data_IF_055009476011
#
_entry.id   IF_055009476011
#
_cell.length_a   1.000
_cell.length_b   1.000
_cell.length_c   1.000
_cell.angle_alpha   90.00
_cell.angle_beta   90.00
_cell.angle_gamma   90.00
#
_symmetry.space_group_name_H-M   'P 1'
#
loop_
_entity.id
_entity.type
_entity.pdbx_description
1 polymer ?
#
# COMPACT_ATOMS: atom_id res chain seq x y z
N UNK A 1 -22.86 35.66 69.27
CA UNK A 1 -22.46 34.32 68.46
C UNK A 1 -22.50 34.65 67.01
N UNK A 2 -21.00 34.35 66.15
CA UNK A 2 -20.42 34.82 65.06
C UNK A 2 -19.65 33.38 64.84
N UNK A 3 -19.90 32.43 63.90
CA UNK A 3 -20.16 31.30 63.54
C UNK A 3 -18.69 31.47 62.58
N UNK A 4 -17.57 31.11 62.59
CA UNK A 4 -16.33 30.99 61.55
C UNK A 4 -16.34 29.56 61.03
N UNK A 5 -16.25 29.42 59.79
CA UNK A 5 -16.30 28.45 59.30
C UNK A 5 -15.28 28.08 58.46
N UNK A 6 -13.79 26.83 58.68
CA UNK A 6 -12.84 26.94 58.64
C UNK A 6 -12.65 26.16 56.98
N UNK A 7 -12.65 26.28 56.03
CA UNK A 7 -12.57 25.95 54.71
C UNK A 7 -11.26 25.23 54.38
N UNK A 8 -11.29 23.90 54.47
CA UNK A 8 -10.08 22.81 54.30
C UNK A 8 -9.96 22.60 52.69
N UNK A 9 -8.85 22.89 52.55
CA UNK A 9 -8.68 23.24 50.75
C UNK A 9 -7.62 21.72 50.37
N UNK A 10 -8.73 20.96 50.19
CA UNK A 10 -8.40 18.98 49.73
C UNK A 10 -7.53 19.43 48.54
N UNK A 11 -5.83 18.94 48.61
CA UNK A 11 -5.06 18.52 47.67
C UNK A 11 -5.15 17.16 46.75
N UNK A 12 -5.73 17.36 46.11
CA UNK A 12 -5.48 16.12 45.37
C UNK A 12 -4.23 15.81 44.54
N UNK A 13 -3.70 15.06 45.20
CA UNK A 13 -2.48 14.45 44.14
C UNK A 13 -2.87 13.92 43.02
N UNK A 14 -2.18 14.37 41.48
CA UNK A 14 -2.52 13.77 40.55
C UNK A 14 -1.72 12.49 40.22
N UNK A 15 -1.85 11.10 40.23
CA UNK A 15 -0.97 10.22 39.58
C UNK A 15 -0.32 10.36 38.15
N UNK A 16 0.92 10.61 38.80
CA UNK A 16 2.69 10.78 37.92
C UNK A 16 2.33 9.68 36.90
N UNK A 17 1.91 9.67 35.67
CA UNK A 17 2.16 8.63 35.11
C UNK A 17 3.90 8.22 33.98
N UNK A 18 4.18 7.51 35.12
CA UNK A 18 5.38 6.78 34.64
C UNK A 18 5.26 6.47 33.24
N UNK A 19 6.11 7.28 31.89
CA UNK A 19 6.50 6.58 31.27
C UNK A 19 7.09 5.04 31.10
N UNK A 20 6.25 3.73 31.01
CA UNK A 20 7.20 2.59 31.31
C UNK A 20 8.28 2.62 30.34
N UNK A 21 9.49 2.66 30.24
CA UNK A 21 10.09 2.10 29.60
C UNK A 21 9.86 1.02 28.61
N UNK A 22 9.69 0.69 27.28
CA UNK A 22 9.45 -0.12 26.79
C UNK A 22 10.72 -0.78 26.22
N UNK A 23 11.43 -2.04 27.35
CA UNK A 23 12.18 -2.77 27.69
C UNK A 23 12.48 -3.36 25.63
N UNK A 24 13.69 -2.79 24.97
CA UNK A 24 13.80 -3.71 23.95
C UNK A 24 14.25 -5.48 24.15
N UNK A 25 13.67 -6.01 23.57
CA UNK A 25 13.89 -7.48 23.57
C UNK A 25 15.32 -8.29 23.54
N UNK A 26 15.95 -8.75 24.66
CA UNK A 26 17.79 -9.32 24.18
C UNK A 26 18.01 -10.09 23.39
N UNK A 27 18.55 -10.34 22.61
CA UNK A 27 19.04 -11.98 21.47
C UNK A 27 20.38 -11.89 21.44
N UNK A 28 20.98 -12.58 20.57
CA UNK A 28 22.28 -12.98 20.05
C UNK A 28 22.26 -12.64 18.90
N UNK A 29 23.72 -11.97 18.42
CA UNK A 29 24.03 -11.36 16.81
C UNK A 29 24.27 -13.09 15.94
N UNK A 30 23.58 -13.08 14.86
CA UNK A 30 23.54 -14.04 14.06
C UNK A 30 25.49 -14.69 14.27
N UNK A 31 25.59 -15.27 14.09
CA UNK A 31 27.50 -16.26 13.51
C UNK A 31 27.98 -15.78 12.42
N UNK A 32 26.88 -15.79 11.50
CA UNK A 32 27.20 -15.30 10.12
C UNK A 32 27.09 -13.89 9.77
N UNK A 33 26.53 -12.89 10.32
CA UNK A 33 26.07 -11.96 10.37
C UNK A 33 27.55 -11.03 10.99
N UNK A 34 27.94 -11.85 12.52
CA UNK A 34 28.93 -11.36 12.89
C UNK A 34 30.42 -11.33 12.19
N UNK A 35 30.59 -13.08 11.21
CA UNK A 35 31.70 -13.15 10.29
C UNK A 35 31.59 -11.97 9.82
N UNK A 36 30.77 -11.59 8.65
CA UNK A 36 30.44 -10.92 8.16
C UNK A 36 31.09 -9.32 8.16
N UNK A 37 30.74 -8.91 9.52
CA UNK A 37 30.98 -7.90 9.60
C UNK A 37 32.54 -7.31 9.81
N UNK A 38 33.17 -8.51 10.50
CA UNK A 38 34.86 -8.64 10.96
C UNK A 38 35.08 -8.59 9.12
N UNK A 39 34.91 -9.47 8.27
CA UNK A 39 35.07 -10.17 6.99
C UNK A 39 35.33 -8.17 6.52
N UNK A 40 34.04 -7.52 6.48
CA UNK A 40 33.71 -5.98 5.62
C UNK A 40 34.98 -5.79 5.89
N UNK A 41 35.92 -5.02 4.80
CA UNK A 41 36.50 -3.62 5.06
C UNK A 41 36.00 -2.33 5.57
N UNK A 42 37.04 -1.71 6.48
CA UNK A 42 36.40 -0.49 6.72
C UNK A 42 35.87 0.42 5.38
N UNK A 43 34.47 0.92 5.82
CA UNK A 43 34.00 1.82 4.35
C UNK A 43 35.07 2.97 3.94
N UNK A 44 35.31 3.54 5.62
CA UNK A 44 36.13 4.96 5.59
C UNK A 44 36.49 5.04 7.48
N UNK A 45 37.48 5.51 7.81
CA UNK A 45 37.44 5.85 9.16
C UNK A 45 36.68 6.38 9.73
N UNK A 46 36.50 7.97 9.70
CA UNK A 46 35.16 8.38 9.48
C UNK A 46 34.19 8.93 8.55
N UNK A 47 32.84 8.75 8.69
CA UNK A 47 31.75 8.82 7.93
C UNK A 47 31.36 10.19 8.53
N UNK A 48 31.49 11.33 7.87
CA UNK A 48 30.56 12.38 8.42
C UNK A 48 29.34 12.77 7.05
N UNK A 49 28.02 12.67 8.34
CA UNK A 49 26.72 12.80 7.65
C UNK A 49 26.31 14.20 7.94
N UNK A 50 26.54 14.81 6.88
CA UNK A 50 25.99 16.37 6.70
C UNK A 50 25.04 16.36 5.59
N UNK A 51 23.83 16.75 5.79
CA UNK A 51 22.33 16.80 5.47
C UNK A 51 21.86 15.87 4.97
N UNK A 52 22.07 15.25 4.15
CA UNK A 52 21.64 13.87 3.93
C UNK A 52 22.53 12.79 2.51
N UNK A 53 23.06 11.94 3.68
CA UNK A 53 24.27 10.89 2.70
C UNK A 53 23.52 9.14 2.42
N UNK A 54 23.65 9.09 1.43
CA UNK A 54 22.99 7.93 0.70
C UNK A 54 24.16 6.31 0.25
N UNK A 55 23.91 5.64 1.25
CA UNK A 55 24.35 4.13 0.79
C UNK A 55 23.71 3.16 0.12
N UNK A 56 24.69 2.72 -0.56
CA UNK A 56 24.21 1.68 -1.47
C UNK A 56 24.43 -0.36 -0.88
N UNK A 57 25.73 0.42 -0.04
CA UNK A 57 26.44 -1.05 0.33
C UNK A 57 25.39 -2.19 1.39
N UNK A 58 25.72 -3.30 1.40
CA UNK A 58 25.74 -3.86 2.62
C UNK A 58 25.76 -3.60 3.91
N UNK A 59 26.92 -3.46 4.03
CA UNK A 59 27.99 -3.20 5.10
C UNK A 59 28.84 -2.04 5.07
N UNK A 60 27.98 -0.99 5.99
CA UNK A 60 28.82 0.50 6.45
C UNK A 60 29.50 0.00 6.72
N UNK A 61 31.11 0.50 7.59
CA UNK A 61 31.83 -0.28 8.85
C UNK A 61 32.92 1.16 9.02
N UNK A 62 33.00 2.07 9.83
CA UNK A 62 33.53 2.87 10.26
C UNK A 62 34.22 2.71 11.70
N UNK A 63 35.32 3.57 11.93
CA UNK A 63 35.79 3.72 13.17
C UNK A 63 34.70 4.63 14.06
N UNK A 64 34.47 6.04 13.00
CA UNK A 64 33.11 6.86 13.78
C UNK A 64 32.39 7.20 12.58
N UNK A 65 31.30 7.77 12.51
CA UNK A 65 30.16 8.16 12.22
C UNK A 65 29.50 9.22 13.24
N UNK A 66 29.90 10.36 12.15
CA UNK A 66 29.65 11.72 12.98
C UNK A 66 28.38 11.97 12.10
N UNK A 67 27.31 12.62 12.53
CA UNK A 67 25.73 13.12 12.23
C UNK A 67 26.12 14.82 13.00
N UNK A 68 26.11 16.06 11.74
CA UNK A 68 25.68 16.96 11.78
C UNK A 68 23.80 17.14 12.39
N UNK A 69 23.64 18.18 12.80
CA UNK A 69 22.87 18.25 13.19
C UNK A 69 21.60 18.71 11.97
N UNK A 70 20.78 17.83 12.72
CA UNK A 70 19.62 17.28 11.18
C UNK A 70 19.71 16.42 10.61
N UNK A 71 21.07 15.45 10.59
CA UNK A 71 21.70 15.08 9.23
C UNK A 71 20.93 14.02 8.98
N UNK A 72 20.93 13.35 7.78
CA UNK A 72 20.23 11.87 7.51
C UNK A 72 20.78 11.15 6.93
N UNK A 73 21.03 9.61 7.02
CA UNK A 73 21.62 8.63 6.42
C UNK A 73 20.54 7.93 5.81
N UNK A 74 20.34 7.70 4.08
CA UNK A 74 19.52 6.73 3.65
C UNK A 74 20.21 5.87 3.03
N UNK A 75 19.78 4.75 3.65
CA UNK A 75 19.95 3.78 2.72
C UNK A 75 19.29 3.39 1.57
N UNK A 76 19.99 3.05 0.44
CA UNK A 76 19.49 2.82 -0.80
C UNK A 76 19.36 1.54 -1.01
N UNK A 77 20.76 0.82 -0.85
CA UNK A 77 20.71 -0.81 -0.95
C UNK A 77 19.73 -1.94 -1.05
N UNK A 78 18.36 -1.61 -0.52
CA UNK A 78 17.30 -2.62 0.20
C UNK A 78 16.91 -3.67 -0.64
N UNK A 79 17.91 -4.20 -1.44
CA UNK A 79 17.89 -5.45 -2.09
C UNK A 79 18.80 -6.84 -1.62
N UNK A 80 19.79 -5.95 -0.82
CA UNK A 80 20.14 -6.92 0.16
C UNK A 80 19.91 -7.86 1.20
N UNK A 81 19.94 -8.95 1.37
CA UNK A 81 19.10 -10.00 2.40
C UNK A 81 19.06 -9.31 3.86
N UNK A 82 20.10 -8.24 4.34
CA UNK A 82 20.35 -7.04 5.13
C UNK A 82 21.21 -6.08 5.09
N UNK A 83 21.16 -5.51 5.83
CA UNK A 83 21.91 -3.95 6.04
C UNK A 83 22.49 -3.61 7.32
N UNK A 84 23.96 -3.66 7.44
CA UNK A 84 24.91 -3.18 8.73
C UNK A 84 25.35 -1.83 8.18
N UNK A 85 25.05 -0.92 9.68
CA UNK A 85 25.99 0.41 10.02
C UNK A 85 26.68 -0.26 11.31
N UNK A 86 27.54 0.09 10.72
CA UNK A 86 28.90 -0.63 11.73
C UNK A 86 29.65 0.51 12.15
N UNK A 87 29.89 1.15 13.43
CA UNK A 87 30.69 2.58 14.21
C UNK A 87 31.26 1.49 15.02
N UNK A 88 32.06 1.82 15.31
CA UNK A 88 32.93 2.03 16.81
C UNK A 88 32.53 3.09 17.74
N UNK A 89 32.18 3.98 17.29
CA UNK A 89 31.67 5.39 17.71
C UNK A 89 30.94 6.04 16.83
N UNK A 90 29.77 6.36 17.26
CA UNK A 90 28.64 7.01 16.80
C UNK A 90 28.43 8.36 17.49
N UNK A 91 28.91 9.63 16.40
CA UNK A 91 28.80 11.05 17.17
C UNK A 91 27.37 11.82 16.67
N UNK A 92 27.06 12.49 18.06
CA UNK A 92 26.03 13.52 17.01
C UNK A 92 26.67 14.88 17.70
N UNK A 93 26.61 15.78 17.08
CA UNK A 93 26.82 17.60 16.96
C UNK A 93 25.53 17.97 17.85
N UNK A 94 24.63 17.64 17.73
CA UNK A 94 23.76 18.36 18.54
C UNK A 94 22.97 16.95 18.81
N UNK A 95 22.62 16.49 19.82
CA UNK A 95 21.74 15.39 20.29
C UNK A 95 20.50 15.70 20.60
N UNK A 96 20.30 17.15 20.75
CA UNK A 96 18.45 17.76 20.82
C UNK A 96 17.91 17.89 19.38
N UNK A 97 18.95 17.92 18.11
CA UNK A 97 18.88 17.71 17.12
C UNK A 97 18.22 16.49 16.33
N UNK A 98 16.90 16.45 15.57
CA UNK A 98 16.72 15.18 15.14
C UNK A 98 17.95 14.41 14.19
N UNK A 99 18.43 13.53 14.23
CA UNK A 99 19.19 12.98 13.75
C UNK A 99 18.45 11.48 12.93
N UNK A 100 18.58 10.99 11.70
CA UNK A 100 17.48 10.50 10.86
C UNK A 100 18.47 9.57 10.10
N UNK A 101 17.90 7.95 10.60
CA UNK A 101 18.42 6.31 9.49
C UNK A 101 16.96 6.65 8.99
N UNK A 102 17.47 6.08 7.79
CA UNK A 102 15.96 5.78 7.28
C UNK A 102 16.60 5.28 5.85
N UNK A 103 15.79 3.77 5.21
CA UNK A 103 15.50 3.68 3.67
C UNK A 103 15.25 5.05 3.37
N UNK A 104 15.93 4.58 2.06
CA UNK A 104 15.08 5.88 0.94
C UNK A 104 13.43 6.06 0.69
N UNK A 105 13.07 7.16 0.98
CA UNK A 105 12.03 7.22 0.70
C UNK A 105 11.65 7.37 -0.92
N UNK A 106 12.35 7.51 -1.87
CA UNK A 106 12.11 6.70 -3.49
C UNK A 106 11.52 5.56 -3.60
N UNK A 107 12.36 4.46 -2.87
CA UNK A 107 11.79 2.99 -2.81
C UNK A 107 10.42 3.04 -2.37
N UNK A 108 9.56 4.14 -1.28
CA UNK A 108 8.44 4.07 -1.52
C UNK A 108 7.44 4.78 -2.16
N UNK A 109 8.38 5.61 -2.95
CA UNK A 109 7.77 5.87 -4.39
C UNK A 109 7.31 4.98 -5.43
N UNK A 110 7.75 4.31 -5.55
CA UNK A 110 7.27 2.51 -6.56
C UNK A 110 6.62 2.49 -5.30
N UNK A 111 5.26 2.84 -5.17
CA UNK A 111 4.38 1.72 -4.36
C UNK A 111 3.66 0.86 -5.35
N UNK A 112 3.39 -0.73 -4.89
CA UNK A 112 2.59 -1.10 -5.18
C UNK A 112 2.17 -0.64 -6.61
N UNK A 113 2.47 -0.85 -8.07
CA UNK A 113 1.22 -0.18 -9.01
C UNK A 113 0.50 -1.13 -8.97
N UNK A 114 -0.50 0.45 -9.93
CA UNK A 114 -1.70 -0.15 -10.02
C UNK A 114 -1.92 -1.19 -10.78
N UNK A 115 -3.15 -2.15 -10.74
CA UNK A 115 -3.68 -2.92 -11.70
C UNK A 115 -4.32 -2.14 -13.12
N UNK A 116 -4.50 -2.18 -14.53
CA UNK A 116 -4.42 -1.76 -15.45
C UNK A 116 -6.28 -2.21 -15.35
N UNK A 117 -6.16 -1.07 -16.20
CA UNK A 117 -8.33 -1.28 -16.24
C UNK A 117 -8.51 -2.44 -17.12
N UNK A 118 -9.23 -3.76 -17.14
CA UNK A 118 -10.36 -4.28 -17.59
C UNK A 118 -10.55 -3.39 -19.21
N UNK A 119 -10.39 -4.47 -20.24
CA UNK A 119 -10.98 -4.24 -21.83
C UNK A 119 -12.56 -3.82 -21.74
N UNK A 120 -13.06 -3.08 -22.31
CA UNK A 120 -14.74 -2.92 -22.51
C UNK A 120 -14.99 -4.74 -23.22
N UNK A 121 -16.36 -4.52 -22.93
CA UNK A 121 -16.84 -5.97 -23.29
C UNK A 121 -17.26 -5.28 -25.40
N UNK A 122 -17.25 -6.08 -26.29
CA UNK A 122 -17.78 -5.56 -27.55
C UNK A 122 -19.22 -5.39 -27.45
N UNK A 123 -19.58 -4.32 -27.94
CA UNK A 123 -21.33 -4.27 -28.32
C UNK A 123 -21.43 -5.48 -29.53
N UNK A 124 -22.61 -5.50 -29.19
CA UNK A 124 -23.43 -6.78 -30.31
C UNK A 124 -24.68 -6.39 -30.99
N UNK A 125 -24.22 -5.07 -32.19
CA UNK A 125 -24.94 -4.56 -32.98
C UNK A 125 -26.32 -5.47 -33.62
N UNK A 126 -27.30 -5.69 -34.63
CA UNK A 126 -28.28 -6.31 -35.26
C UNK A 126 -28.96 -6.93 -34.02
N UNK A 127 -29.82 -7.98 -34.64
CA UNK A 127 -30.67 -8.79 -34.44
C UNK A 127 -30.62 -10.74 -34.97
N UNK A 128 -31.24 -10.93 -33.79
CA UNK A 128 -31.75 -12.61 -34.42
C UNK A 128 -33.46 -12.76 -33.94
N UNK A 129 -33.95 -13.27 -35.67
CA UNK A 129 -35.37 -13.02 -35.29
C UNK A 129 -36.23 -12.00 -34.53
N UNK A 130 -35.92 -11.03 -34.99
CA UNK A 130 -36.17 -9.05 -34.30
C UNK A 130 -36.21 -9.01 -33.02
N UNK A 131 -35.23 -10.33 -32.82
CA UNK A 131 -34.87 -9.51 -30.87
C UNK A 131 -33.33 -9.06 -30.87
N UNK A 132 -32.83 -8.04 -30.60
CA UNK A 132 -31.80 -7.39 -30.48
C UNK A 132 -30.40 -8.38 -29.91
N UNK A 133 -29.64 -8.38 -30.52
CA UNK A 133 -28.53 -9.07 -29.98
C UNK A 133 -27.70 -8.74 -28.83
N UNK A 134 -27.64 -9.67 -27.93
CA UNK A 134 -26.88 -9.46 -26.50
C UNK A 134 -25.54 -8.64 -26.60
N UNK A 135 -25.23 -7.40 -25.40
CA UNK A 135 -23.85 -7.25 -25.75
C UNK A 135 -23.06 -7.81 -24.97
N UNK A 136 -21.60 -7.84 -25.27
CA UNK A 136 -20.80 -8.92 -24.86
C UNK A 136 -20.14 -8.11 -22.84
N UNK A 137 -19.93 -9.31 -22.32
CA UNK A 137 -19.61 -9.04 -20.94
C UNK A 137 -18.03 -7.96 -20.68
N UNK A 138 -17.88 -7.07 -20.28
CA UNK A 138 -16.53 -6.55 -19.93
C UNK A 138 -15.53 -7.38 -19.04
N UNK A 139 -14.56 -7.40 -19.89
CA UNK A 139 -13.13 -7.94 -19.06
C UNK A 139 -12.72 -7.17 -17.70
N UNK A 140 -11.89 -8.28 -16.69
CA UNK A 140 -11.59 -8.03 -15.66
C UNK A 140 -10.63 -7.11 -15.51
N UNK A 141 -10.19 -5.72 -14.35
CA UNK A 141 -9.36 -5.52 -14.41
C UNK A 141 -8.30 -6.22 -13.62
N UNK A 142 -6.82 -6.07 -14.07
CA UNK A 142 -5.59 -5.92 -13.83
C UNK A 142 -5.51 -6.40 -12.26
N UNK A 143 -4.89 -7.19 -11.79
CA UNK A 143 -4.30 -7.09 -9.91
C UNK A 143 -3.43 -6.20 -9.88
N UNK A 144 -3.38 -5.32 -8.79
CA UNK A 144 -2.23 -4.67 -8.41
C UNK A 144 -1.11 -5.11 -7.96
N UNK A 145 0.10 -4.93 -8.41
CA UNK A 145 1.48 -5.48 -7.53
C UNK A 145 0.48 -5.27 -5.70
N UNK A 146 1.51 -5.93 -5.71
CA UNK A 146 1.85 -6.39 -4.11
C UNK A 146 2.91 -5.60 -3.48
N UNK A 147 3.20 -4.71 -2.64
CA UNK A 147 4.04 -3.67 -1.93
C UNK A 147 5.11 -5.01 -1.12
N UNK A 148 4.63 -6.18 -0.99
CA UNK A 148 5.30 -7.42 -0.67
C UNK A 148 6.58 -8.02 -2.17
N UNK A 149 6.62 -7.19 -2.95
CA UNK A 149 7.69 -7.50 -3.89
C UNK A 149 9.05 -6.80 -3.41
N UNK A 150 9.43 -6.61 -2.24
CA UNK A 150 10.65 -5.79 -1.43
C UNK A 150 9.95 -6.16 -0.31
N UNK A 151 10.53 -7.74 0.60
CA UNK A 151 10.77 -7.69 1.96
C UNK A 151 12.12 -6.89 2.17
N UNK A 152 11.68 -5.57 3.43
CA UNK A 152 12.76 -5.06 3.92
C UNK A 152 13.75 -5.72 4.30
N UNK A 153 15.23 -5.42 4.30
CA UNK A 153 16.38 -5.79 4.68
C UNK A 153 16.03 -5.55 6.31
N UNK A 154 16.46 -6.81 7.15
CA UNK A 154 17.05 -6.29 8.75
C UNK A 154 17.68 -5.47 8.59
N UNK A 155 17.69 -4.54 9.53
CA UNK A 155 18.63 -3.33 9.71
C UNK A 155 19.55 -3.40 10.99
N UNK A 156 20.86 -3.82 11.18
CA UNK A 156 21.98 -3.82 12.02
C UNK A 156 22.45 -2.67 12.03
N UNK A 157 21.72 -2.06 13.33
CA UNK A 157 22.71 -0.84 13.80
C UNK A 157 24.09 -1.17 15.01
N UNK A 158 25.43 -1.23 14.81
CA UNK A 158 26.32 -1.88 15.23
C UNK A 158 27.13 -0.28 16.10
N UNK A 159 27.30 -0.29 17.33
CA UNK A 159 27.16 1.08 17.89
C UNK A 159 28.27 0.35 19.33
N UNK A 160 29.63 0.94 19.59
CA UNK A 160 30.47 0.77 20.39
C UNK A 160 29.99 1.89 21.85
N UNK A 161 29.90 2.89 20.80
CA UNK A 161 29.96 4.28 21.94
C UNK A 161 29.18 5.32 21.52
N UNK A 162 28.08 5.87 21.86
CA UNK A 162 27.33 7.38 21.53
C UNK A 162 28.00 8.68 22.36
N UNK A 163 28.32 9.63 21.58
CA UNK A 163 29.10 10.62 22.14
C UNK A 163 28.24 11.85 21.25
N UNK A 164 28.30 13.34 21.71
CA UNK A 164 28.91 14.44 21.18
C UNK A 164 30.09 15.09 21.50
N UNK A 165 29.68 16.80 21.38
CA UNK A 165 31.34 17.12 21.48
C UNK A 165 31.67 17.26 22.85
N UNK A 166 31.15 16.91 24.19
CA UNK A 166 30.92 17.11 24.89
C UNK A 166 31.30 15.57 26.18
N UNK A 167 30.91 14.76 25.42
CA UNK A 167 31.23 13.47 25.34
C UNK A 167 29.98 12.22 25.31
N UNK A 168 30.22 11.36 26.45
CA UNK A 168 28.91 10.21 26.55
C UNK A 168 27.87 10.84 26.29
N UNK A 169 26.67 10.73 25.73
CA UNK A 169 25.15 11.28 25.72
C UNK A 169 24.12 10.57 26.91
N UNK A 170 24.21 10.88 27.88
CA UNK A 170 23.01 10.34 28.75
C UNK A 170 21.46 9.93 28.07
N UNK A 171 20.96 8.85 28.45
CA UNK A 171 20.15 7.99 28.48
C UNK A 171 19.09 9.14 28.53
N UNK A 172 17.73 9.04 27.34
CA UNK A 172 16.48 9.64 26.78
C UNK A 172 17.37 11.06 26.40
N UNK A 173 18.26 11.41 26.08
CA UNK A 173 18.69 13.00 25.44
C UNK A 173 19.05 12.81 24.01
N UNK A 174 18.97 11.69 22.61
CA UNK A 174 19.44 11.67 21.99
C UNK A 174 17.85 11.61 21.06
N UNK A 175 18.03 12.47 20.11
CA UNK A 175 16.79 12.65 19.27
C UNK A 175 16.97 12.14 17.58
N UNK A 176 17.45 10.55 18.09
CA UNK A 176 17.58 9.77 16.89
C UNK A 176 16.37 9.56 16.53
N UNK A 177 16.04 9.23 15.26
CA UNK A 177 14.90 8.77 14.44
C UNK A 177 14.88 7.61 13.38
N UNK A 178 14.34 6.46 13.23
CA UNK A 178 14.79 5.19 12.83
C UNK A 178 13.36 5.44 12.05
N UNK A 179 13.52 5.58 10.56
CA UNK A 179 12.47 5.30 9.39
C UNK A 179 12.38 4.20 8.25
N UNK A 180 11.87 3.31 8.68
CA UNK A 180 12.24 1.73 8.30
C UNK A 180 10.69 1.11 8.03
N UNK A 181 9.28 2.11 7.47
CA UNK A 181 8.19 1.68 7.23
C UNK A 181 8.22 0.91 5.73
N UNK A 182 7.36 -0.18 5.66
CA UNK A 182 7.10 -0.87 4.81
C UNK A 182 6.86 -0.31 3.55
N UNK A 183 6.40 -0.65 2.47
CA UNK A 183 6.33 -0.38 0.56
C UNK A 183 4.92 -0.63 0.76
N UNK A 184 3.81 0.48 0.50
CA UNK A 184 2.41 0.30 0.12
C UNK A 184 2.16 -0.65 -0.75
N UNK A 185 1.05 -1.21 -0.88
CA UNK A 185 0.69 -2.03 -2.19
C UNK A 185 -0.14 -1.32 -2.91
N UNK A 186 -0.27 -1.25 -4.26
CA UNK A 186 -0.86 -1.27 -5.26
C UNK A 186 -2.44 -1.12 -5.50
N UNK A 187 -3.34 -0.04 -5.83
CA UNK A 187 -4.97 -0.20 -6.30
C UNK A 187 -5.00 -1.33 -7.42
N UNK A 188 -5.83 -1.81 -6.90
CA UNK A 188 -6.64 -3.14 -8.10
C UNK A 188 -7.43 -2.48 -9.55
N UNK A 189 -7.15 -2.79 -10.43
CA UNK A 189 -7.67 -2.11 -11.44
C UNK A 189 -9.08 -2.26 -11.71
N UNK A 190 -9.86 -1.12 -12.77
CA UNK A 190 -11.18 -0.91 -12.55
C UNK A 190 -11.39 -2.06 -13.50
N UNK A 191 -12.60 -2.81 -13.82
CA UNK A 191 -12.97 -3.91 -14.15
C UNK A 191 -13.47 -3.24 -15.68
N UNK A 192 -13.70 -3.84 -16.50
CA UNK A 192 -14.08 -3.00 -18.23
C UNK A 192 -15.74 -2.80 -18.00
N UNK A 193 -16.28 -1.83 -18.85
CA UNK A 193 -17.60 -2.01 -19.13
C UNK A 193 -18.01 -2.76 -19.89
N UNK A 194 -19.42 -2.90 -20.00
CA UNK A 194 -20.20 -4.27 -20.66
C UNK A 194 -20.04 -3.38 -21.73
N UNK A 195 -20.62 -4.40 -23.20
CA UNK A 195 -21.01 -4.09 -24.24
C UNK A 195 -22.36 -3.78 -24.48
N UNK A 196 -22.93 -2.90 -25.09
CA UNK A 196 -24.18 -2.58 -25.45
C UNK A 196 -25.71 -3.48 -26.35
N UNK A 197 -26.28 -4.13 -26.06
CA UNK A 197 -27.08 -4.55 -26.79
C UNK A 197 -27.44 -4.18 -27.59
N UNK A 198 -27.79 -4.41 -29.04
CA UNK A 198 -28.21 -4.24 -30.37
C UNK A 198 -29.41 -4.12 -30.27
N UNK A 199 -30.00 -3.16 -31.37
CA UNK A 199 -31.42 -2.82 -31.70
C UNK A 199 -32.28 -3.80 -32.29
N UNK A 200 -33.77 -4.11 -31.80
CA UNK A 200 -34.33 -5.18 -32.23
C UNK A 200 -35.03 -4.32 -33.68
N UNK A 201 -35.74 -5.47 -34.30
CA UNK A 201 -36.25 -5.15 -35.73
C UNK A 201 -37.90 -4.87 -35.39
N UNK A 202 -38.30 -4.39 -36.61
CA UNK A 202 -39.43 -3.73 -36.81
C UNK A 202 -39.98 -5.07 -37.19
N UNK A 203 -41.65 -3.91 -36.76
CA UNK A 203 -42.67 -5.59 -36.99
C UNK A 203 -42.94 -5.42 -38.36
N UNK A 204 -43.17 -6.98 -39.11
CA UNK A 204 -43.36 -7.14 -40.23
C UNK A 204 -44.63 -6.66 -41.07
N UNK A 205 -44.78 -5.65 -41.89
CA UNK A 205 -46.04 -4.89 -42.60
C UNK A 205 -47.25 -5.89 -42.22
N UNK A 206 -48.50 -5.44 -42.66
CA UNK A 206 -49.79 -6.45 -42.69
C UNK A 206 -49.97 -6.48 -44.30
N UNK A 207 -50.54 -7.32 -44.61
CA UNK A 207 -51.06 -7.51 -45.98
C UNK A 207 -52.41 -7.09 -45.84
N UNK A 208 -52.50 -6.10 -46.99
CA UNK A 208 -54.39 -5.93 -47.08
C UNK A 208 -54.81 -6.49 -48.60
N UNK A 209 -55.91 -6.72 -48.50
CA UNK A 209 -56.24 -6.45 -50.21
C UNK A 209 -57.20 -5.55 -50.24
N UNK A 210 -58.08 -5.38 -51.13
CA UNK A 210 -59.11 -4.57 -51.46
C UNK A 210 -60.06 -3.77 -50.68
N UNK A 211 -60.44 -5.02 -49.69
CA UNK A 211 -61.76 -5.15 -48.32
C UNK A 211 -61.01 -5.71 -47.10
N UNK A 212 -59.99 -6.25 -47.07
CA UNK A 212 -59.94 -7.02 -46.04
C UNK A 212 -58.51 -7.02 -45.61
N UNK A 213 -58.54 -7.23 -44.45
CA UNK A 213 -56.63 -7.43 -43.78
C UNK A 213 -56.83 -9.28 -44.28
N UNK A 214 -55.17 -9.65 -44.49
CA UNK A 214 -55.16 -10.81 -45.21
C UNK A 214 -54.43 -11.55 -44.33
N UNK A 215 -53.02 -10.72 -43.81
CA UNK A 215 -52.24 -10.86 -42.23
C UNK A 215 -51.94 -9.25 -41.72
N UNK A 216 -52.04 -9.44 -40.39
CA UNK A 216 -51.69 -8.43 -39.82
C UNK A 216 -50.67 -7.85 -39.30
N UNK A 217 -50.24 -6.66 -39.72
CA UNK A 217 -48.93 -6.42 -38.58
C UNK A 217 -48.23 -7.21 -37.83
N UNK A 218 -46.92 -7.33 -37.88
CA UNK A 218 -46.14 -7.96 -36.80
C UNK A 218 -45.71 -7.08 -35.82
N UNK A 219 -46.02 -7.23 -34.46
CA UNK A 219 -44.69 -6.04 -33.19
C UNK A 219 -43.50 -6.22 -33.49
N UNK A 220 -43.39 -4.71 -33.11
CA UNK A 220 -41.77 -4.50 -33.27
C UNK A 220 -40.84 -5.47 -31.82
N UNK A 221 -39.63 -6.25 -32.29
CA UNK A 221 -39.16 -7.34 -31.65
C UNK A 221 -38.31 -6.33 -30.65
N UNK A 222 -38.04 -6.89 -29.45
CA UNK A 222 -37.29 -6.70 -27.86
C UNK A 222 -35.86 -6.51 -28.00
N UNK A 223 -35.28 -4.81 -27.77
CA UNK A 223 -33.98 -4.68 -27.80
C UNK A 223 -33.25 -5.75 -27.32
N UNK A 224 -31.67 -6.29 -27.22
CA UNK A 224 -30.50 -7.03 -27.13
C UNK A 224 -30.49 -6.56 -25.61
N UNK A 225 -30.41 -7.62 -24.57
CA UNK A 225 -29.63 -7.43 -23.16
C UNK A 225 -28.19 -6.56 -23.28
N UNK A 226 -27.99 -5.68 -22.14
CA UNK A 226 -26.67 -5.35 -22.15
C UNK A 226 -25.59 -6.31 -21.65
N UNK A 227 -24.64 -6.07 -22.19
CA UNK A 227 -22.95 -6.88 -21.27
C UNK A 227 -22.74 -6.79 -19.58
N UNK A 228 -23.10 -7.34 -18.98
CA UNK A 228 -21.98 -6.96 -17.63
C UNK A 228 -20.71 -5.84 -17.37
N UNK A 229 -20.70 -5.70 -17.00
CA UNK A 229 -18.81 -5.05 -16.22
C UNK A 229 -18.33 -5.91 -16.02
N UNK A 230 -17.39 -5.97 -16.32
CA UNK A 230 -16.33 -6.82 -15.52
C UNK A 230 -15.68 -6.62 -14.40
N UNK A 231 -15.48 -7.83 -13.84
CA UNK A 231 -15.17 -7.89 -12.22
C UNK A 231 -13.80 -6.57 -12.00
N UNK A 232 -13.72 -6.00 -10.60
CA UNK A 232 -12.13 -4.95 -10.50
C UNK A 232 -11.19 -6.01 -10.31
N UNK A 233 -9.95 -5.34 -10.66
CA UNK A 233 -8.90 -6.46 -10.27
C UNK A 233 -8.74 -6.10 -8.65
N UNK A 234 -7.90 -7.32 -8.09
CA UNK A 234 -7.49 -7.34 -6.61
C UNK A 234 -6.94 -6.56 -6.13
N UNK A 235 -6.44 -6.43 -5.07
CA UNK A 235 -5.11 -5.43 -4.30
C UNK A 235 -3.88 -5.51 -4.56
N UNK A 236 -2.98 -4.62 -3.88
CA UNK A 236 -1.97 -4.93 -3.42
C UNK A 236 -1.33 -5.08 -2.11
N UNK A 237 -1.09 -6.35 -1.34
CA UNK A 237 -0.90 -6.41 -0.36
C UNK A 237 0.64 -5.16 -0.02
N UNK A 238 -0.01 -4.75 1.48
CA UNK A 238 1.48 -4.03 1.87
C UNK A 238 2.77 -4.72 2.49
N UNK A 239 3.54 -3.69 2.00
CA UNK A 239 5.34 -5.08 2.41
C UNK A 239 5.08 -4.71 4.33
N UNK A 240 6.16 -5.72 4.21
CA UNK A 240 6.31 -5.85 5.74
C UNK A 240 7.21 -4.47 6.14
N UNK A 241 7.48 -3.92 7.51
CA UNK A 241 8.00 -2.62 8.32
C UNK A 241 9.34 -3.58 8.39
N UNK A 242 10.48 -2.62 8.53
CA UNK A 242 11.72 -3.40 8.49
C UNK A 242 12.28 -4.01 9.95
N UNK A 243 12.61 -5.17 10.20
CA UNK A 243 13.29 -5.58 11.43
C UNK A 243 14.43 -4.84 12.16
N UNK A 244 14.89 -4.31 13.14
CA UNK A 244 15.55 -3.13 13.37
C UNK A 244 16.69 -4.05 14.44
N UNK A 245 17.72 -4.46 14.90
CA UNK A 245 18.84 -4.86 15.55
C UNK A 245 19.87 -3.76 15.74
N UNK A 246 19.71 -3.76 17.58
CA UNK A 246 20.81 -2.98 17.99
C UNK A 246 22.07 -3.87 18.59
N UNK A 247 22.74 -3.60 17.63
CA UNK A 247 24.42 -4.40 18.43
C UNK A 247 25.32 -3.49 19.28
N UNK A 248 24.77 -3.75 20.25
CA UNK A 248 25.77 -2.33 21.11
C UNK A 248 26.17 -3.04 22.36
N UNK A 249 27.29 -1.67 23.00
CA UNK A 249 27.25 -1.68 24.65
C UNK A 249 26.48 -1.29 25.01
N UNK A 250 26.44 -2.00 26.61
CA UNK A 250 25.24 -1.57 27.84
C UNK A 250 25.19 0.06 27.65
N UNK A 251 26.10 0.64 27.77
CA UNK A 251 25.77 2.11 27.71
C UNK A 251 25.35 3.14 26.52
N UNK A 252 25.49 2.09 25.28
CA UNK A 252 25.25 2.52 24.19
C UNK A 252 23.70 2.30 24.03
N UNK A 253 23.35 1.07 24.68
CA UNK A 253 22.13 0.68 24.44
C UNK A 253 21.08 1.48 25.12
N UNK A 254 21.34 1.95 26.34
CA UNK A 254 20.60 3.27 27.08
C UNK A 254 20.17 4.23 26.67
N UNK A 255 21.32 4.48 25.68
CA UNK A 255 21.12 5.62 24.89
C UNK A 255 19.92 5.21 23.89
N UNK A 256 20.32 4.36 22.71
CA UNK A 256 18.92 4.01 21.70
C UNK A 256 17.90 2.97 21.87
N UNK A 257 17.93 2.73 23.25
CA UNK A 257 16.62 2.47 23.68
C UNK A 257 15.60 3.86 23.89
N UNK A 258 15.88 4.87 23.66
CA UNK A 258 14.88 5.92 23.77
C UNK A 258 14.81 6.60 22.43
N UNK A 259 15.43 5.88 21.08
CA UNK A 259 15.53 6.45 19.89
C UNK A 259 14.14 6.40 19.31
N UNK A 260 13.15 6.89 18.27
CA UNK A 260 11.73 7.00 17.61
C UNK A 260 11.94 6.05 16.63
N UNK A 261 11.67 5.00 16.61
CA UNK A 261 11.21 4.08 15.20
C UNK A 261 10.07 4.05 14.79
N UNK A 262 10.02 4.32 13.82
CA UNK A 262 9.12 4.09 12.96
C UNK A 262 9.23 2.87 11.61
N UNK A 263 8.94 1.44 11.98
CA UNK A 263 8.72 0.42 11.07
C UNK A 263 7.46 -0.37 11.18
N UNK A 264 6.71 0.91 10.88
CA UNK A 264 5.34 0.29 10.89
C UNK A 264 5.08 -0.48 9.30
N UNK A 265 4.47 -2.14 8.86
CA UNK A 265 4.06 -2.42 7.50
C UNK A 265 3.71 -1.29 6.67
N UNK A 266 4.03 -1.30 5.44
CA UNK A 266 2.95 -0.81 4.69
C UNK A 266 1.47 -0.84 4.58
N UNK A 267 0.66 -0.22 3.69
CA UNK A 267 -0.99 -0.45 3.78
C UNK A 267 -0.72 -1.06 2.51
N UNK A 268 -2.07 -1.61 2.68
CA UNK A 268 -2.58 -2.25 1.36
C UNK A 268 -3.14 -1.47 0.28
N UNK A 269 -3.35 -1.59 -0.82
CA UNK A 269 -3.86 -0.88 -1.86
C UNK A 269 -5.64 -1.10 -1.69
N UNK A 270 -6.74 -0.46 -2.54
CA UNK A 270 -7.74 -0.95 -2.63
C UNK A 270 -8.25 -1.45 -3.76
N UNK A 271 -8.94 -2.76 -3.37
CA UNK A 271 -10.01 -3.55 -4.45
C UNK A 271 -10.60 -2.47 -5.48
N UNK A 272 -9.76 -2.94 -6.85
CA UNK A 272 -10.67 -2.43 -7.72
C UNK A 272 -12.37 -2.46 -8.26
N UNK A 273 -12.89 -1.78 -8.47
CA UNK A 273 -14.27 -1.53 -8.88
C UNK A 273 -14.60 -2.13 -10.07
N UNK A 274 -15.89 -2.83 -9.96
CA UNK A 274 -16.40 -3.47 -10.83
C UNK A 274 -16.56 -2.59 -12.26
N UNK A 275 -16.81 -2.88 -13.45
CA UNK A 275 -16.80 -2.43 -14.54
C UNK A 275 -18.36 -1.87 -14.17
N UNK A 276 -18.94 -1.15 -15.26
CA UNK A 276 -20.20 -0.25 -15.52
C UNK A 276 -21.09 -1.42 -16.54
N UNK A 277 -22.07 -2.11 -16.25
CA UNK A 277 -22.63 -2.65 -17.64
C UNK A 277 -22.58 -1.74 -18.92
N UNK A 278 -23.26 -1.97 -19.87
CA UNK A 278 -23.20 -1.92 -20.82
C UNK A 278 -24.74 -1.18 -21.25
N UNK A 279 -25.20 -0.43 -22.17
CA UNK A 279 -26.87 0.04 -22.08
C UNK A 279 -27.30 -0.76 -23.13
N UNK A 280 -28.74 -1.39 -22.77
CA UNK A 280 -29.59 -2.34 -23.36
C UNK A 280 -30.13 -1.71 -24.76
N UNK A 281 -30.40 -2.54 -25.70
CA UNK A 281 -30.87 -2.22 -26.86
C UNK A 281 -32.17 -1.84 -27.11
N UNK A 282 -32.72 -0.38 -27.80
CA UNK A 282 -33.51 -0.12 -27.86
C UNK A 282 -34.65 -1.45 -28.59
N UNK A 283 -36.12 -1.17 -28.55
CA UNK A 283 -37.03 -2.00 -29.20
C UNK A 283 -36.97 -1.71 -30.83
N UNK A 284 -37.70 -2.46 -31.59
CA UNK A 284 -38.51 -2.08 -32.59
C UNK A 284 -39.61 -1.79 -32.96
N UNK A 285 -39.94 -0.88 -33.73
CA UNK A 285 -41.08 -0.22 -33.80
C UNK A 285 -42.34 -1.24 -34.16
N UNK A 286 -43.00 -1.08 -33.85
CA UNK A 286 -44.82 -2.39 -34.55
C UNK A 286 -44.50 -1.50 -35.64
N UNK A 287 -45.40 -2.57 -36.88
CA UNK A 287 -45.80 -2.16 -38.14
C UNK A 287 -46.73 -1.29 -38.07
N UNK A 288 -46.46 -0.08 -38.88
CA UNK A 288 -47.84 0.87 -39.19
C UNK A 288 -49.13 0.83 -39.68
N UNK A 289 -50.34 1.17 -39.56
CA UNK A 289 -51.30 1.18 -40.59
C UNK A 289 -51.16 0.80 -41.89
N UNK A 290 -51.72 -0.16 -42.39
CA UNK A 290 -51.87 -0.18 -43.77
C UNK A 290 -52.99 -0.90 -44.44
N UNK A 291 -53.59 0.20 -44.68
CA UNK A 291 -55.39 -0.33 -45.45
C UNK A 291 -56.33 -0.68 -44.46
N UNK A 292 -56.45 -2.33 -44.37
CA UNK A 292 -57.67 -2.10 -43.75
C UNK A 292 -56.44 -2.92 -42.09
N UNK A 293 -55.50 -3.58 -42.26
CA UNK A 293 -54.50 -3.65 -41.23
C UNK A 293 -54.09 -2.74 -39.90
N UNK A 294 -54.64 -2.98 -38.87
CA UNK A 294 -54.12 -2.39 -37.76
C UNK A 294 -52.83 -1.57 -37.51
N UNK A 295 -52.53 -0.64 -37.03
CA UNK A 295 -51.00 -0.78 -36.40
C UNK A 295 -50.44 -1.49 -35.21
N UNK A 296 -49.23 -2.30 -34.83
CA UNK A 296 -48.92 -2.78 -33.73
C UNK A 296 -48.21 -2.19 -32.99
N UNK A 297 -48.06 -2.57 -31.87
CA UNK A 297 -47.15 -1.83 -30.69
C UNK A 297 -45.85 -2.57 -30.71
N UNK A 298 -44.96 -1.18 -30.29
CA UNK A 298 -43.66 -1.53 -30.29
C UNK A 298 -42.83 -2.46 -30.02
N UNK A 299 -41.36 -2.63 -29.54
CA UNK A 299 -40.97 -3.95 -28.93
C UNK A 299 -40.52 -2.99 -27.55
N UNK A 300 -40.00 -3.63 -26.61
CA UNK A 300 -39.81 -3.16 -25.35
C UNK A 300 -37.91 -3.03 -25.49
N UNK A 301 -37.69 -2.31 -25.06
CA UNK A 301 -36.02 -2.18 -25.02
C UNK A 301 -35.46 -3.63 -24.20
N UNK A 302 -34.42 -3.74 -24.29
CA UNK A 302 -33.53 -4.90 -23.89
C UNK A 302 -33.58 -4.82 -21.87
N UNK A 303 -33.10 -5.93 -21.54
CA UNK A 303 -32.88 -5.44 -20.30
C UNK A 303 -31.49 -5.30 -19.72
N UNK A 304 -30.76 -4.48 -18.92
CA UNK A 304 -29.83 -4.54 -17.87
C UNK A 304 -29.32 -5.99 -17.43
N UNK A 305 -28.24 -6.27 -17.15
CA UNK A 305 -27.84 -7.57 -16.59
C UNK A 305 -28.02 -7.66 -15.46
N UNK A 306 -28.23 -8.62 -14.85
CA UNK A 306 -28.10 -9.15 -12.95
C UNK A 306 -27.14 -10.08 -13.11
N UNK A 307 -25.91 -9.71 -12.05
CA UNK A 307 -25.67 -8.87 -11.88
C UNK A 307 -25.37 -7.74 -12.46
N UNK A 308 -25.31 -6.45 -12.39
CA UNK A 308 -24.95 -5.50 -13.28
C UNK A 308 -23.24 -5.01 -14.09
N UNK A 309 -22.76 -5.48 -12.68
CA UNK A 309 -21.17 -6.51 -12.62
C UNK A 309 -20.61 -7.28 -12.10
N UNK A 310 -19.77 -8.00 -12.43
CA UNK A 310 -19.13 -9.00 -11.46
C UNK A 310 -18.02 -8.53 -9.94
N UNK A 311 -18.07 -7.95 -9.48
CA UNK A 311 -18.22 -7.37 -8.25
C UNK A 311 -16.32 -6.99 -7.95
N UNK A 312 -16.24 -5.84 -6.49
CA UNK A 312 -14.95 -5.97 -6.54
C UNK A 312 -14.03 -7.13 -7.00
N UNK A 313 -12.86 -6.22 -6.61
CA UNK A 313 -11.35 -7.13 -6.24
C UNK A 313 -11.53 -7.85 -4.82
N UNK A 314 -10.58 -8.56 -4.48
CA UNK A 314 -9.84 -8.92 -3.36
C UNK A 314 -9.26 -7.83 -2.84
N UNK A 315 -9.48 -8.30 -1.46
CA UNK A 315 -8.77 -6.85 -0.62
C UNK A 315 -7.46 -8.07 -0.08
N UNK A 316 -6.26 -6.86 0.17
CA UNK A 316 -5.52 -7.45 0.73
C UNK A 316 -4.74 -6.86 1.83
N UNK A 317 -3.91 -7.33 2.67
CA UNK A 317 -3.80 -7.52 4.09
C UNK A 317 -2.20 -6.37 4.07
N UNK A 318 -2.49 -5.12 5.22
CA UNK A 318 -0.97 -4.64 5.70
C UNK A 318 -0.30 -5.33 5.74
N UNK A 319 0.96 -4.44 5.89
CA UNK A 319 2.40 -5.34 6.46
C UNK A 319 2.20 -5.35 7.60
N UNK A 320 3.01 -6.25 8.11
CA UNK A 320 3.51 -6.33 9.83
C UNK A 320 4.38 -5.70 9.99
N UNK A 321 4.50 -4.87 11.30
CA UNK A 321 5.04 -3.85 11.62
C UNK A 321 6.54 -4.85 11.78
N UNK A 322 7.44 -4.37 11.20
CA UNK A 322 9.00 -5.16 12.07
C UNK A 322 9.07 -4.84 13.53
N UNK A 323 10.39 -5.51 13.96
CA UNK A 323 10.13 -6.01 15.53
C UNK A 323 11.96 -4.76 15.50
N UNK A 324 12.12 -4.62 16.77
CA UNK A 324 13.19 -4.20 17.31
C UNK A 324 13.81 -4.84 18.45
N UNK A 325 15.06 -5.30 18.37
CA UNK A 325 15.31 -6.01 19.15
C UNK A 325 17.06 -5.72 19.48
N UNK A 326 17.50 -6.24 20.97
CA UNK A 326 18.83 -5.80 21.07
C UNK A 326 19.77 -7.09 21.47
N UNK A 327 21.43 -6.63 20.84
CA UNK A 327 21.82 -7.48 21.21
C UNK A 327 23.02 -6.69 21.89
N UNK A 328 23.09 -7.31 23.32
CA UNK A 328 23.85 -6.24 24.47
C UNK A 328 25.68 -6.97 24.67
N UNK A 329 26.51 -6.51 23.83
CA UNK A 329 28.07 -7.07 23.99
C UNK A 329 28.61 -6.29 25.19
N UNK A 330 29.59 -7.19 25.08
CA UNK A 330 31.00 -6.14 26.16
C UNK A 330 31.72 -4.96 25.68
N UNK A 331 31.57 -5.15 24.34
CA UNK A 331 32.30 -4.49 23.35
C UNK A 331 32.00 -4.50 22.02
N UNK A 332 31.69 -3.86 21.01
CA UNK A 332 31.66 -4.21 19.86
C UNK A 332 32.96 -4.28 18.95
N UNK A 333 34.21 -4.41 19.71
CA UNK A 333 35.92 -3.82 18.92
C UNK A 333 36.23 -5.05 18.42
N UNK A 334 35.96 -6.58 18.94
CA UNK A 334 35.91 -7.81 18.26
C UNK A 334 35.34 -7.88 16.58
N UNK A 335 34.19 -6.67 16.41
CA UNK A 335 33.53 -7.15 15.28
C UNK A 335 34.49 -5.93 13.72
N UNK A 336 35.25 -5.44 14.37
CA UNK A 336 36.97 -4.78 13.75
C UNK A 336 37.61 -5.09 13.80
N UNK A 337 38.07 -6.67 14.34
CA UNK A 337 39.38 -7.17 13.98
C UNK A 337 40.08 -6.31 15.01
N UNK A 338 39.62 -5.76 16.28
CA UNK A 338 40.89 -5.31 17.67
C UNK A 338 40.33 -6.07 18.44
#
# INVERSE_FOLDING_TARGET
MKSLRTVACLATLLPSVALAQQQIPTGSLPPDIAAAIKAAPLTQTLIPISGEEKFSQQIIKADEISFAAGAKLTLTGLNHPYIVVAAQRIKFANPDAYSIIQRDPQTAAALGSDGPVGPNGADNPGETNRTGNPGYPGGPGGPAVAGQTRQLPDVYLVAGEITDPKGPIPAGLLNLVLLFRGIDGGDGGTGGRGGNGGRAGNGKEGATSLFDCKEGGGPGGTGGAAGAGGRGGDAGAGGQGADLIFVTTKPAYEVLSYSRTNNVGGRAGLPGRGGNPGNPGPGGQGAPANGWCKATGGGSPGSFPSPANLGLGNTAADGAKGTVTAVILQSVGPLFGK
#
